data_IF_098570216817
#
_entry.id   IF_098570216817
#
_cell.length_a   1.000
_cell.length_b   1.000
_cell.length_c   1.000
_cell.angle_alpha   90.00
_cell.angle_beta   90.00
_cell.angle_gamma   90.00
#
_symmetry.space_group_name_H-M   'P 1'
#
loop_
_entity.id
_entity.type
_entity.pdbx_description
1 polymer ?
#
# COMPACT_ATOMS: atom_id res chain seq x y z
N UNK A 1 9.32 -4.43 -9.16
CA UNK A 1 7.98 -4.55 -8.31
C UNK A 1 7.10 -3.69 -9.23
N UNK A 2 5.85 -4.15 -8.93
CA UNK A 2 4.35 -4.37 -10.12
C UNK A 2 3.23 -2.85 -9.02
N UNK A 3 3.09 -1.56 -9.72
CA UNK A 3 2.11 -1.13 -8.63
C UNK A 3 3.01 -0.32 -7.78
N UNK A 4 2.95 1.28 -7.33
CA UNK A 4 3.43 1.64 -6.12
C UNK A 4 1.77 1.98 -4.74
N UNK A 5 2.23 2.88 -4.05
CA UNK A 5 1.71 3.69 -3.22
C UNK A 5 2.86 4.86 -2.77
N UNK A 6 1.68 5.68 -3.53
CA UNK A 6 1.77 7.47 -3.31
C UNK A 6 1.30 8.18 -1.87
N UNK A 7 2.44 8.51 -1.53
CA UNK A 7 2.25 9.23 -0.07
C UNK A 7 2.29 11.35 -0.27
N UNK A 8 1.35 11.44 0.48
CA UNK A 8 0.80 12.58 0.63
C UNK A 8 0.88 12.84 2.35
N UNK A 9 0.72 14.19 2.97
CA UNK A 9 0.48 14.15 4.33
C UNK A 9 -0.29 16.31 4.03
N UNK A 10 -1.18 16.03 4.60
CA UNK A 10 -2.36 17.45 4.12
C UNK A 10 -3.46 17.17 4.90
N UNK A 11 -3.18 17.91 5.86
CA UNK A 11 -4.03 18.85 7.24
C UNK A 11 -3.30 17.83 8.24
N UNK A 12 -2.68 17.53 8.68
CA UNK A 12 -2.51 16.36 9.47
C UNK A 12 -2.89 14.88 8.82
N UNK A 13 -3.21 15.01 8.08
CA UNK A 13 -3.80 13.20 7.69
C UNK A 13 -2.58 12.48 6.60
N UNK A 14 -2.30 10.95 6.65
CA UNK A 14 -1.27 10.60 5.50
C UNK A 14 -2.58 10.39 4.23
N UNK A 15 -2.09 10.18 3.22
CA UNK A 15 -3.11 10.22 2.51
C UNK A 15 -2.31 9.72 1.30
N UNK A 16 -2.58 7.99 1.55
CA UNK A 16 -2.25 6.69 0.62
C UNK A 16 -2.94 6.41 -0.35
N UNK A 17 -2.26 6.51 -1.48
CA UNK A 17 -3.08 6.38 -2.92
C UNK A 17 -2.81 5.00 -3.91
N UNK A 18 -2.93 4.17 -3.29
CA UNK A 18 -2.49 3.01 -4.36
C UNK A 18 -2.92 3.05 -6.15
N UNK A 19 -1.95 3.49 -6.61
CA UNK A 19 -1.60 2.87 -7.96
C UNK A 19 -0.82 2.40 -9.02
N UNK A 20 -1.91 1.46 -8.86
CA UNK A 20 -1.77 -0.10 -9.83
C UNK A 20 -2.90 -0.36 -10.90
N UNK A 21 -3.34 0.53 -11.74
CA UNK A 21 -4.29 0.24 -12.84
C UNK A 21 -4.16 -1.53 -13.21
N UNK A 22 -5.45 -1.38 -13.87
CA UNK A 22 -6.60 -0.93 -14.11
C UNK A 22 -7.51 -0.93 -12.67
N UNK A 23 -7.46 -1.78 -11.85
CA UNK A 23 -8.27 -2.16 -10.45
C UNK A 23 -7.68 -1.98 -9.08
N UNK A 24 -6.32 -1.88 -9.15
CA UNK A 24 -5.33 -1.57 -8.19
C UNK A 24 -5.26 -3.40 -7.38
N UNK A 25 -4.46 -4.23 -7.82
CA UNK A 25 -4.14 -5.58 -7.42
C UNK A 25 -3.34 -5.48 -6.36
N UNK A 26 -3.64 -5.91 -5.13
CA UNK A 26 -2.38 -6.39 -4.39
C UNK A 26 -1.14 -6.75 -4.65
N UNK A 27 -0.40 -6.40 -5.62
CA UNK A 27 0.84 -6.74 -6.14
C UNK A 27 2.29 -6.67 -5.19
N UNK A 28 3.34 -7.18 -5.33
CA UNK A 28 4.62 -7.02 -4.34
C UNK A 28 4.73 -5.88 -4.01
N UNK A 29 4.99 -4.51 -4.94
CA UNK A 29 5.03 -2.90 -5.09
C UNK A 29 3.68 -2.31 -3.51
N UNK A 30 2.66 -2.89 -4.52
CA UNK A 30 1.60 -2.39 -3.13
C UNK A 30 1.74 -2.75 -1.89
N UNK A 31 2.09 -4.22 -1.71
CA UNK A 31 2.40 -4.21 -0.44
C UNK A 31 3.42 -4.00 0.50
N UNK A 32 4.42 -3.70 -0.32
CA UNK A 32 6.02 -3.03 0.23
C UNK A 32 5.67 -1.76 0.19
N UNK A 33 5.11 -1.08 -0.82
CA UNK A 33 4.36 0.96 -0.57
C UNK A 33 3.86 1.02 0.24
N UNK A 34 2.27 0.21 0.70
CA UNK A 34 1.73 0.14 2.09
C UNK A 34 3.05 -0.29 3.04
N UNK A 35 3.15 -0.60 3.02
CA UNK A 35 4.18 -1.15 4.44
C UNK A 35 4.78 -0.03 5.47
N UNK A 36 5.68 0.56 3.80
CA UNK A 36 6.33 1.41 4.39
C UNK A 36 5.40 3.09 4.61
N UNK A 37 5.23 3.08 3.52
CA UNK A 37 3.63 4.23 3.45
C UNK A 37 3.09 4.56 5.54
N UNK A 38 2.69 3.30 5.95
CA UNK A 38 2.12 3.10 6.94
C UNK A 38 2.93 3.24 8.42
N UNK A 39 4.80 3.07 8.07
CA UNK A 39 5.13 2.98 8.82
C UNK A 39 5.82 4.39 9.13
N UNK A 40 5.87 4.86 7.93
CA UNK A 40 5.87 6.82 7.73
C UNK A 40 5.01 7.51 8.76
N UNK A 41 3.70 6.86 8.53
CA UNK A 41 2.54 7.67 9.25
C UNK A 41 2.68 7.40 10.58
N UNK A 42 2.76 6.29 11.06
CA UNK A 42 3.39 5.86 12.29
C UNK A 42 4.00 6.86 13.19
N UNK A 43 5.39 6.81 12.49
CA UNK A 43 6.32 7.62 12.98
C UNK A 43 6.21 9.45 12.99
N UNK A 44 5.58 9.21 12.35
CA UNK A 44 5.17 11.05 12.53
C UNK A 44 4.38 11.38 13.23
N UNK A 45 4.61 12.04 14.46
CA UNK A 45 3.91 13.14 15.41
C UNK A 45 3.27 13.98 14.70
N UNK A 46 3.25 14.45 13.48
CA UNK A 46 2.37 15.39 12.94
C UNK A 46 1.24 14.85 12.26
N UNK A 47 1.69 13.70 12.00
CA UNK A 47 0.16 12.59 11.15
C UNK A 47 -0.65 12.45 12.54
N UNK A 48 -2.00 12.47 12.39
CA UNK A 48 -3.06 12.03 13.55
C UNK A 48 -4.36 11.34 12.66
N UNK A 49 -4.30 11.24 11.77
CA UNK A 49 -4.79 9.97 10.84
C UNK A 49 -4.32 9.15 9.18
N UNK A 50 -5.02 8.64 9.17
CA UNK A 50 -4.48 7.92 7.65
C UNK A 50 -5.95 8.14 7.00
N UNK A 51 -5.86 8.36 5.46
CA UNK A 51 -6.79 7.82 4.53
C UNK A 51 -6.21 7.34 3.22
N UNK A 52 -6.68 5.84 3.50
CA UNK A 52 -5.99 5.05 2.11
C UNK A 52 -7.32 4.87 0.90
N UNK A 53 -6.65 5.06 -0.31
CA UNK A 53 -7.63 5.33 -1.56
C UNK A 53 -7.02 4.39 -2.32
N UNK A 54 -7.89 4.22 -4.06
CA UNK A 54 -6.60 4.04 -5.07
C UNK A 54 -7.09 5.02 -5.82
N UNK A 55 -5.60 4.95 -6.67
CA UNK A 55 -6.17 5.67 -8.01
C UNK A 55 -7.10 5.32 -9.36
N UNK A 56 -7.55 6.20 -10.06
CA UNK A 56 -8.48 5.74 -10.88
C UNK A 56 -9.92 5.59 -10.07
N UNK A 57 -10.57 4.17 -10.78
CA UNK A 57 -11.77 3.85 -10.61
C UNK A 57 -12.11 2.97 -9.55
N UNK A 58 -10.87 2.20 -8.94
CA UNK A 58 -11.37 1.04 -8.38
C UNK A 58 -10.25 1.38 -6.32
N UNK A 59 -10.77 1.07 -5.33
CA UNK A 59 -9.99 0.84 -4.33
C UNK A 59 -9.13 0.03 -4.32
N UNK A 60 -8.86 -1.17 -3.96
CA UNK A 60 -8.35 -2.20 -4.44
C UNK A 60 -8.77 -3.73 -4.50
N UNK A 61 -8.78 -4.47 -6.12
CA UNK A 61 -9.63 -4.98 -6.27
C UNK A 61 -9.38 -6.78 -5.65
N UNK A 62 -8.61 -6.99 -4.66
CA UNK A 62 -7.72 -8.54 -4.15
C UNK A 62 -6.17 -8.25 -4.45
N UNK A 63 -6.11 -9.70 -4.34
CA UNK A 63 -4.96 -10.27 -4.66
C UNK A 63 -4.28 -9.73 -6.32
N UNK A 64 -3.07 -9.79 -6.51
CA UNK A 64 -2.85 -10.26 -7.98
C UNK A 64 -2.42 -11.52 -8.19
N UNK A 65 -3.25 -12.39 -8.84
CA UNK A 65 -3.77 -13.07 -9.38
C UNK A 65 -2.34 -13.64 -9.66
N UNK A 66 -1.63 -12.73 -10.94
CA UNK A 66 -0.73 -12.75 -11.44
C UNK A 66 0.70 -13.34 -11.27
N UNK A 67 0.81 -13.29 -9.40
CA UNK A 67 1.85 -13.35 -8.78
C UNK A 67 2.01 -15.08 -8.65
N UNK A 68 0.59 -15.56 -8.41
CA UNK A 68 0.28 -16.60 -7.97
C UNK A 68 1.22 -18.04 -8.47
N UNK A 69 1.84 -18.79 -7.97
CA UNK A 69 3.04 -20.02 -8.35
C UNK A 69 3.91 -19.59 -8.88
N UNK A 70 4.88 -17.98 -8.48
CA UNK A 70 5.39 -17.21 -8.45
C UNK A 70 6.66 -17.10 -7.22
N UNK A 71 7.81 -16.98 -7.12
CA UNK A 71 8.06 -16.88 -5.92
C UNK A 71 7.59 -15.76 -5.07
N UNK A 72 7.63 -16.07 -3.78
CA UNK A 72 6.59 -14.76 -2.48
C UNK A 72 7.70 -14.01 -3.07
N UNK A 73 7.61 -12.32 -3.43
CA UNK A 73 8.08 -11.49 -3.41
C UNK A 73 6.99 -10.18 -2.46
N UNK A 74 8.22 -9.18 -1.68
CA UNK A 74 7.58 -8.02 -1.13
C UNK A 74 7.22 -8.45 0.44
N UNK A 75 6.64 -7.66 1.07
CA UNK A 75 6.04 -8.05 2.49
C UNK A 75 5.15 -8.67 2.71
N UNK A 76 4.93 -9.98 3.19
CA UNK A 76 3.90 -10.91 3.56
C UNK A 76 3.29 -10.60 4.79
N UNK A 77 2.12 -11.11 5.14
CA UNK A 77 1.15 -10.96 5.87
C UNK A 77 1.95 -11.05 7.40
N UNK A 78 2.74 -11.90 7.63
CA UNK A 78 3.59 -12.70 8.88
C UNK A 78 4.31 -11.50 9.17
N UNK A 79 4.97 -10.92 8.31
CA UNK A 79 6.02 -9.61 8.44
C UNK A 79 4.78 -8.53 8.72
N UNK A 80 4.05 -8.60 8.98
CA UNK A 80 3.03 -6.88 8.93
C UNK A 80 2.62 -7.52 10.85
N UNK A 81 2.36 -8.39 11.23
CA UNK A 81 2.37 -8.74 12.38
C UNK A 81 3.44 -8.85 13.63
N UNK A 82 5.28 -9.14 12.52
CA UNK A 82 6.27 -9.08 13.43
C UNK A 82 6.50 -7.32 13.92
N UNK A 83 6.26 -6.32 13.39
CA UNK A 83 6.46 -5.40 14.02
C UNK A 83 6.06 -5.06 15.18
#
# INVERSE_FOLDING_TARGET
MKGTVLYEVKDEVAILTVDNPPVNPLSNGVRTGLYESLTKAEEDSAVKGVVLTGNGRAFIAGADISEFGGNAEGIGLNEVFEK
#
